data_IF_047986583782
#
_entry.id   IF_047986583782
#
_cell.length_a   1.000
_cell.length_b   1.000
_cell.length_c   1.000
_cell.angle_alpha   90.00
_cell.angle_beta   90.00
_cell.angle_gamma   90.00
#
_symmetry.space_group_name_H-M   'P 1'
#
loop_
_entity.id
_entity.type
_entity.pdbx_description
1 polymer ?
#
# COMPACT_ATOMS: atom_id res chain seq x y z
N UNK A 1 -11.30 -11.84 -13.93
CA UNK A 1 -11.69 -11.61 -12.50
C UNK A 1 -10.63 -10.05 -11.99
N UNK A 2 -11.65 -9.04 -11.18
CA UNK A 2 -10.93 -8.21 -10.63
C UNK A 2 -10.88 -8.52 -9.37
N UNK A 3 -10.49 -9.47 -8.62
CA UNK A 3 -9.68 -9.90 -7.27
C UNK A 3 -10.42 -8.72 -6.29
N UNK A 4 -11.62 -8.50 -6.41
CA UNK A 4 -11.66 -7.04 -5.41
C UNK A 4 -13.28 -8.36 -4.42
N UNK A 5 -13.34 -7.80 -3.24
CA UNK A 5 -14.63 -8.26 -2.34
C UNK A 5 -15.94 -7.60 -2.73
N UNK A 6 -16.71 -7.58 -1.89
CA UNK A 6 -17.72 -6.67 -1.28
C UNK A 6 -17.24 -5.51 -0.72
N UNK A 7 -16.54 -4.90 -0.50
CA UNK A 7 -15.61 -3.45 -0.13
C UNK A 7 -15.12 -2.67 -1.15
N UNK A 8 -14.84 -3.76 -2.79
CA UNK A 8 -14.37 -3.24 -3.62
C UNK A 8 -12.77 -3.45 -3.41
N UNK A 9 -12.35 -3.94 -2.56
CA UNK A 9 -10.89 -4.51 -2.28
C UNK A 9 -10.28 -5.44 -2.93
N UNK A 10 -9.37 -5.15 -3.42
CA UNK A 10 -7.95 -5.85 -4.37
C UNK A 10 -7.20 -6.96 -3.20
N UNK A 11 -6.82 -7.30 -4.09
CA UNK A 11 -5.71 -8.76 -3.07
C UNK A 11 -4.45 -7.59 -2.52
N UNK A 12 -4.07 -6.61 -3.17
CA UNK A 12 -3.68 -5.54 -2.28
C UNK A 12 -3.82 -5.27 -1.11
N UNK A 13 -4.90 -4.59 -1.13
CA UNK A 13 -5.52 -4.34 0.15
C UNK A 13 -5.66 -4.82 1.12
N UNK A 14 -6.10 -6.80 0.99
CA UNK A 14 -6.41 -7.81 2.10
C UNK A 14 -4.88 -7.52 2.34
N UNK A 15 -3.89 -8.19 1.41
CA UNK A 15 -2.24 -8.62 1.49
C UNK A 15 -1.75 -7.61 2.41
N UNK A 16 -1.68 -5.92 2.13
CA UNK A 16 -1.33 -4.92 2.95
C UNK A 16 -2.12 -4.46 4.56
N UNK A 17 -3.22 -5.13 4.42
CA UNK A 17 -3.90 -4.88 5.58
C UNK A 17 -3.50 -5.76 6.46
N UNK A 18 -2.96 -7.01 6.38
CA UNK A 18 -2.66 -8.35 6.93
C UNK A 18 -1.58 -8.59 6.43
N UNK A 19 -0.19 -7.88 6.71
CA UNK A 19 0.85 -8.49 6.00
C UNK A 19 1.22 -9.84 6.87
N UNK A 20 2.21 -10.53 5.60
CA UNK A 20 2.48 -12.10 6.88
C UNK A 20 3.93 -11.59 7.84
N UNK A 21 3.98 -12.64 8.81
CA UNK A 21 4.88 -12.18 9.65
C UNK A 21 6.17 -12.15 8.99
N UNK A 22 6.57 -12.76 8.13
CA UNK A 22 8.10 -13.09 7.30
C UNK A 22 7.72 -11.97 6.46
N UNK A 23 8.47 -11.20 6.25
CA UNK A 23 8.25 -9.82 5.35
C UNK A 23 8.63 -10.47 3.63
N UNK A 24 9.76 -11.32 3.86
CA UNK A 24 9.73 -11.70 2.69
C UNK A 24 8.84 -12.47 1.64
N UNK A 25 7.80 -13.00 2.57
CA UNK A 25 6.32 -13.89 2.21
C UNK A 25 5.70 -12.58 1.72
N UNK A 26 5.50 -11.35 1.76
CA UNK A 26 4.98 -10.68 1.76
C UNK A 26 5.31 -9.86 0.18
N UNK A 27 6.56 -9.74 0.68
CA UNK A 27 7.41 -9.18 -0.74
C UNK A 27 6.57 -10.17 -1.92
N UNK A 28 7.27 -11.80 -1.59
CA UNK A 28 6.85 -12.41 -2.54
C UNK A 28 5.51 -12.20 -3.32
N UNK A 29 4.34 -12.40 -2.17
CA UNK A 29 3.59 -12.39 -2.81
C UNK A 29 3.15 -10.61 -3.58
N UNK A 30 3.30 -10.00 -3.27
CA UNK A 30 3.65 -8.58 -3.97
C UNK A 30 3.89 -8.25 -5.56
N UNK A 31 4.84 -9.34 -5.42
CA UNK A 31 5.51 -9.52 -6.75
C UNK A 31 4.71 -10.25 -7.79
N UNK A 32 3.80 -11.19 -7.09
CA UNK A 32 2.77 -11.73 -7.90
C UNK A 32 1.83 -11.52 -8.41
N UNK A 33 1.28 -10.52 -7.48
CA UNK A 33 0.35 -9.55 -7.60
C UNK A 33 0.40 -8.81 -8.89
N UNK A 34 1.56 -8.04 -8.66
CA UNK A 34 2.33 -6.74 -9.93
C UNK A 34 2.06 -8.07 -11.38
N UNK A 35 2.89 -9.07 -11.34
CA UNK A 35 2.90 -9.71 -12.28
C UNK A 35 1.51 -10.49 -12.88
N UNK A 36 0.70 -10.49 -11.97
CA UNK A 36 -0.90 -10.74 -12.51
C UNK A 36 -1.57 -9.20 -12.93
N UNK A 37 -1.39 -8.56 -13.31
CA UNK A 37 -1.70 -7.42 -13.69
C UNK A 37 -2.72 -6.86 -12.72
N UNK A 38 -2.70 -6.82 -11.07
CA UNK A 38 -3.39 -6.44 -10.24
C UNK A 38 -3.45 -5.08 -10.35
N UNK A 39 -4.00 -4.35 -10.26
CA UNK A 39 -3.82 -2.46 -10.09
C UNK A 39 -3.79 -2.05 -8.13
N UNK A 40 -2.42 -1.85 -8.50
CA UNK A 40 -1.95 -1.03 -6.85
C UNK A 40 -3.05 0.44 -6.51
N UNK A 41 -3.13 0.85 -7.57
CA UNK A 41 -3.93 1.74 -6.99
C UNK A 41 -5.29 1.98 -7.14
N UNK A 42 -6.01 0.98 -7.41
CA UNK A 42 -7.38 0.69 -7.49
C UNK A 42 -7.80 1.14 -5.95
N UNK A 43 -8.78 1.80 -5.99
CA UNK A 43 -9.28 2.25 -4.64
C UNK A 43 -10.80 1.39 -4.25
N UNK A 44 -10.51 1.18 -2.60
CA UNK A 44 -11.99 0.41 -2.22
C UNK A 44 -12.88 1.34 -1.90
N UNK A 45 -14.17 0.58 -1.23
CA UNK A 45 -15.06 1.53 -0.85
C UNK A 45 -14.73 3.15 -0.16
N UNK A 46 -14.04 2.72 0.75
CA UNK A 46 -13.84 3.94 0.92
C UNK A 46 -12.70 5.06 0.54
N UNK A 47 -12.36 4.85 -0.48
CA UNK A 47 -11.71 5.26 -1.52
C UNK A 47 -10.32 5.51 -1.55
N UNK A 48 -10.09 4.02 -0.39
CA UNK A 48 -8.57 3.67 -0.06
C UNK A 48 -7.18 3.16 -1.23
N UNK A 49 -6.82 3.43 -1.41
CA UNK A 49 -5.55 2.54 -2.25
C UNK A 49 -4.88 1.67 -0.87
N UNK A 50 -4.01 0.63 -1.70
CA UNK A 50 -3.98 -0.37 -0.87
C UNK A 50 -2.23 0.29 0.20
N UNK A 51 -1.57 0.83 -0.81
CA UNK A 51 -0.98 1.91 0.14
C UNK A 51 -1.10 2.36 1.52
N UNK A 52 -2.49 2.56 1.69
CA UNK A 52 -2.95 3.32 2.64
C UNK A 52 -2.73 2.57 4.20
N UNK A 53 -2.74 0.82 3.61
CA UNK A 53 -3.15 0.34 4.55
C UNK A 53 -1.68 -0.63 5.12
N UNK A 54 -0.70 -0.16 4.76
CA UNK A 54 0.86 0.52 4.67
C UNK A 54 1.10 1.88 5.75
N UNK A 55 0.38 2.41 5.24
CA UNK A 55 1.35 3.60 5.86
C UNK A 55 0.45 3.76 7.23
N UNK A 56 -0.80 3.33 7.74
CA UNK A 56 -1.70 3.46 8.96
C UNK A 56 -1.23 1.61 10.07
N UNK A 57 -0.21 0.83 9.19
CA UNK A 57 -0.04 -0.04 10.23
C UNK A 57 0.45 -0.12 11.22
N UNK A 58 0.18 -0.78 12.51
CA UNK A 58 0.30 -0.22 13.74
C UNK A 58 1.41 -1.43 13.97
N UNK A 59 1.62 -2.25 13.77
CA UNK A 59 2.84 -3.32 13.73
C UNK A 59 4.33 -3.59 13.23
N UNK A 60 4.25 -2.53 11.76
CA UNK A 60 5.75 -2.79 11.61
C UNK A 60 6.37 -1.26 11.18
N UNK A 61 7.34 -1.01 11.13
CA UNK A 61 7.79 0.58 10.83
C UNK A 61 8.46 0.10 9.22
N UNK A 62 8.99 1.28 8.72
CA UNK A 62 9.53 2.09 7.97
C UNK A 62 10.80 0.76 7.30
N UNK A 63 11.30 0.69 8.23
CA UNK A 63 12.61 -0.15 8.39
C UNK A 63 12.13 -1.76 7.67
N UNK A 64 11.25 -2.19 8.51
CA UNK A 64 10.50 -3.73 8.09
C UNK A 64 9.57 -3.38 6.79
N UNK A 65 9.11 -2.58 6.16
CA UNK A 65 8.49 -2.47 4.95
C UNK A 65 9.19 -2.39 4.12
N UNK A 66 10.99 -1.91 4.28
CA UNK A 66 11.84 -1.38 3.12
C UNK A 66 11.77 -2.05 2.08
N UNK A 67 12.60 -3.30 1.93
CA UNK A 67 11.88 -4.75 1.32
C UNK A 67 10.72 -4.29 0.23
N UNK A 68 9.57 -4.42 0.58
CA UNK A 68 8.03 -4.52 0.13
C UNK A 68 8.26 -3.01 -0.45
N UNK A 69 8.56 -1.80 0.35
CA UNK A 69 8.52 -0.49 -0.63
C UNK A 69 9.44 -0.33 -1.91
N UNK A 70 10.35 -1.53 -1.91
CA UNK A 70 11.76 -1.27 -2.80
C UNK A 70 10.77 -2.04 -4.21
N UNK A 71 9.97 -3.54 -3.98
CA UNK A 71 9.76 -3.64 -4.88
C UNK A 71 8.21 -3.05 -5.56
N UNK A 72 7.50 -2.48 -4.72
CA UNK A 72 6.66 -1.67 -5.20
C UNK A 72 6.74 -0.04 -5.99
N UNK A 73 8.09 0.89 -5.76
CA UNK A 73 8.41 1.80 -6.31
C UNK A 73 9.18 1.34 -7.33
N UNK A 74 9.93 -0.05 -7.66
CA UNK A 74 10.44 -0.55 -9.19
C UNK A 74 9.41 -0.38 -9.98
N UNK A 75 7.96 -1.37 -9.75
CA UNK A 75 7.32 -2.05 -10.71
C UNK A 75 6.24 -0.75 -10.82
N UNK A 76 5.69 -0.40 -9.65
CA UNK A 76 4.64 0.44 -9.86
C UNK A 76 4.58 2.16 -9.58
N UNK A 77 3.95 2.82 -10.22
CA UNK A 77 3.55 4.32 -10.31
C UNK A 77 2.57 4.31 -9.38
N UNK A 78 2.95 4.63 -7.82
CA UNK A 78 1.33 5.09 -6.90
C UNK A 78 1.18 6.10 -7.14
N UNK A 79 -0.47 6.15 -6.99
CA UNK A 79 -1.44 7.58 -7.47
C UNK A 79 -1.20 8.27 -6.01
N UNK A 80 -0.73 9.22 -5.92
CA UNK A 80 -0.56 10.02 -4.20
C UNK A 80 -1.68 11.00 -3.91
N UNK A 81 -2.26 11.10 -4.70
CA UNK A 81 -3.31 12.34 -5.38
C UNK A 81 -5.06 12.56 -4.89
N UNK A 82 -5.01 11.03 -4.79
CA UNK A 82 -6.40 10.32 -4.60
C UNK A 82 -6.72 10.25 -2.87
N UNK A 83 -7.78 11.26 -2.78
CA UNK A 83 -8.32 11.09 -1.51
C UNK A 83 -8.83 10.29 -1.04
N UNK A 84 -9.03 10.00 -0.17
CA UNK A 84 -9.99 9.12 0.91
C UNK A 84 -11.31 9.42 1.37
N UNK A 85 -12.48 8.65 2.26
CA UNK A 85 -13.36 9.06 2.50
C UNK A 85 -13.25 10.24 3.69
N UNK A 86 -12.22 9.88 4.50
CA UNK A 86 -11.64 11.35 5.60
C UNK A 86 -10.99 12.13 4.99
N UNK A 87 -10.74 12.66 4.08
CA UNK A 87 -10.26 13.17 3.15
C UNK A 87 -8.85 13.23 2.81
N UNK A 88 -7.76 12.39 2.78
CA UNK A 88 -6.17 12.36 3.40
C UNK A 88 -5.98 11.72 2.04
N UNK A 89 -4.98 12.52 1.26
CA UNK A 89 -3.80 11.68 0.39
C UNK A 89 -3.26 10.83 0.71
N UNK A 90 -2.43 9.51 0.35
CA UNK A 90 -1.63 8.90 1.12
C UNK A 90 -0.51 9.65 1.16
N UNK A 91 0.01 10.60 0.85
CA UNK A 91 1.39 11.72 1.83
C UNK A 91 0.59 12.58 2.89
N UNK A 92 -0.54 13.00 2.63
CA UNK A 92 -1.39 13.56 3.61
C UNK A 92 -1.01 12.57 5.00
N UNK A 93 -1.61 11.40 4.89
CA UNK A 93 -1.56 10.40 5.88
C UNK A 93 -0.19 9.85 6.66
N UNK A 94 0.74 9.70 5.20
CA UNK A 94 2.11 9.35 5.58
C UNK A 94 2.60 10.88 6.61
N UNK A 95 2.40 12.10 6.27
CA UNK A 95 2.98 13.42 6.97
C UNK A 95 1.88 13.10 8.37
N UNK A 96 0.85 13.19 8.77
CA UNK A 96 0.02 12.54 9.83
C UNK A 96 0.33 12.05 10.71
N UNK A 97 1.31 10.91 10.74
CA UNK A 97 1.24 9.49 11.41
C UNK A 97 2.51 9.59 11.77
N UNK A 98 3.58 10.48 11.11
CA UNK A 98 5.20 10.83 11.53
C UNK A 98 5.93 9.66 11.12
N UNK A 99 5.00 8.14 11.62
CA UNK A 99 6.90 7.19 11.87
C UNK A 99 6.55 6.38 10.31
N UNK A 100 6.22 6.85 9.15
CA UNK A 100 6.24 6.90 7.73
C UNK A 100 7.35 7.82 6.74
N UNK A 101 8.44 8.53 7.62
CA UNK A 101 9.18 8.83 6.61
C UNK A 101 9.73 8.40 6.05
N UNK A 102 10.39 7.87 5.36
CA UNK A 102 10.87 7.08 4.46
C UNK A 102 10.14 6.59 3.63
N UNK A 103 8.67 5.97 3.63
CA UNK A 103 7.72 6.06 2.54
C UNK A 103 7.33 7.26 2.46
N UNK A 104 6.88 8.07 3.11
CA UNK A 104 6.80 9.52 2.74
C UNK A 104 7.83 9.85 1.61
N UNK A 105 8.70 10.14 1.75
CA UNK A 105 10.06 10.46 1.05
C UNK A 105 10.18 9.41 -0.39
N UNK A 106 10.01 8.55 -0.70
CA UNK A 106 9.90 7.69 -1.43
C UNK A 106 8.35 8.25 -2.65
N UNK A 107 7.19 8.43 -1.51
CA UNK A 107 6.06 9.03 -2.51
C UNK A 107 6.22 10.22 -3.12
N UNK A 108 7.10 11.52 -2.84
CA UNK A 108 7.37 12.36 -3.19
C UNK A 108 8.65 13.20 -4.35
N UNK A 109 9.51 11.61 -4.06
CA UNK A 109 10.66 11.74 -4.61
C UNK A 109 10.35 11.26 -6.24
#
# INVERSE_FOLDING_TARGET
MKGTNEESETLFHILFSRPKHIMEQTVELTQILIDAGVDINQLDAKHRAAIQYLISHPKFTDEDFAPLYDVIFQNCTLEVNAKNDWGYTPIELARKLQYRADLLKRMTE
#
